data_IF_004414139044
#
_entry.id   IF_004414139044
#
_cell.length_a   1.000
_cell.length_b   1.000
_cell.length_c   1.000
_cell.angle_alpha   90.00
_cell.angle_beta   90.00
_cell.angle_gamma   90.00
#
_symmetry.space_group_name_H-M   'P 1'
#
loop_
_entity.id
_entity.type
_entity.pdbx_description
1 polymer ?
#
# COMPACT_ATOMS: atom_id res chain seq x y z
N UNK A 1 2.06 -4.02 1.90
CA UNK A 1 0.57 -2.53 1.99
C UNK A 1 -0.61 -3.90 1.44
N UNK A 2 -1.54 -3.77 1.19
CA UNK A 2 -2.59 -4.49 0.70
C UNK A 2 -4.13 -3.31 0.49
N UNK A 3 -4.61 -3.93 -0.44
CA UNK A 3 -5.64 -2.99 -1.28
C UNK A 3 -5.89 -3.26 -2.77
N UNK A 4 -7.19 -2.97 -2.85
CA UNK A 4 -7.62 -3.31 -4.47
C UNK A 4 -6.82 -2.37 -5.78
N UNK A 5 -6.54 -2.26 -6.60
CA UNK A 5 -6.17 -1.85 -7.93
C UNK A 5 -6.59 -0.37 -7.55
N UNK A 6 -6.31 0.48 -7.91
CA UNK A 6 -5.84 1.97 -7.93
C UNK A 6 -6.59 2.40 -6.22
N UNK A 7 -6.46 1.95 -5.59
CA UNK A 7 -6.03 2.25 -3.84
C UNK A 7 -4.66 3.48 -3.33
N UNK A 8 -4.01 3.36 -4.38
CA UNK A 8 -2.56 4.19 -4.47
C UNK A 8 -2.03 3.81 -3.41
N UNK A 9 -1.53 2.47 -3.40
CA UNK A 9 -0.35 1.05 -2.46
C UNK A 9 1.07 1.83 -3.31
N UNK A 10 1.37 1.43 -4.53
CA UNK A 10 2.83 2.28 -5.55
C UNK A 10 2.97 3.33 -5.04
N UNK A 11 1.92 4.55 -4.97
CA UNK A 11 2.15 5.38 -4.84
C UNK A 11 3.01 5.98 -2.93
N UNK A 12 2.07 5.40 -2.10
CA UNK A 12 2.15 5.49 -0.82
C UNK A 12 3.71 4.64 -0.54
N UNK A 13 3.81 3.17 -0.87
CA UNK A 13 5.43 2.73 -1.05
C UNK A 13 6.59 3.64 -1.74
N UNK A 14 6.14 4.45 -2.89
CA UNK A 14 7.15 5.46 -3.45
C UNK A 14 7.73 6.56 -2.28
N UNK A 15 6.35 6.80 -1.68
CA UNK A 15 6.34 7.83 -0.51
C UNK A 15 7.73 7.44 0.71
N UNK A 16 7.62 6.48 0.89
CA UNK A 16 8.14 5.61 1.80
C UNK A 16 9.79 5.49 1.68
N UNK A 17 10.02 5.15 0.21
CA UNK A 17 11.07 5.03 -0.63
C UNK A 17 11.76 5.93 -0.40
N UNK A 18 11.39 7.04 -0.76
CA UNK A 18 11.90 8.88 -0.75
C UNK A 18 11.45 9.18 0.68
N UNK A 19 11.37 8.69 1.50
CA UNK A 19 11.64 8.50 3.17
C UNK A 19 12.79 8.22 3.51
N UNK A 20 13.13 7.15 3.08
CA UNK A 20 14.08 6.46 3.35
C UNK A 20 15.40 6.61 2.56
N UNK A 21 15.48 7.28 1.48
CA UNK A 21 16.40 7.34 0.32
C UNK A 21 17.61 8.25 1.45
N UNK A 22 18.60 7.54 1.40
CA UNK A 22 19.37 8.67 2.11
C UNK A 22 20.71 7.98 1.18
N UNK A 23 21.67 8.93 1.28
CA UNK A 23 23.24 8.96 0.20
C UNK A 23 23.75 7.05 1.24
N UNK A 24 23.64 6.83 1.95
CA UNK A 24 24.26 5.48 2.62
C UNK A 24 23.43 4.35 2.69
N UNK A 25 22.16 4.31 1.94
CA UNK A 25 21.54 3.37 1.75
C UNK A 25 21.13 3.23 0.73
N UNK A 26 21.31 1.53 -0.16
CA UNK A 26 21.43 1.04 -1.54
C UNK A 26 19.47 0.52 -1.24
N UNK A 27 18.77 1.31 -2.15
CA UNK A 27 17.43 1.26 -1.88
C UNK A 27 17.15 0.18 -3.68
N UNK A 28 16.27 -0.71 -3.66
CA UNK A 28 15.97 -1.66 -4.87
C UNK A 28 14.59 -1.87 -4.86
N UNK A 29 13.83 -1.69 -5.95
CA UNK A 29 12.59 -2.00 -6.52
C UNK A 29 12.87 -3.51 -7.97
N UNK A 30 11.50 -4.19 -7.42
CA UNK A 30 11.11 -4.48 -8.66
C UNK A 30 9.69 -4.38 -9.03
N UNK A 31 9.62 -3.50 -10.31
CA UNK A 31 8.23 -3.03 -10.43
C UNK A 31 7.42 -3.86 -11.83
N UNK A 32 6.18 -3.36 -12.08
CA UNK A 32 5.46 -4.24 -13.52
C UNK A 32 4.41 -3.44 -13.72
N UNK A 33 4.60 -2.01 -14.40
CA UNK A 33 5.78 -0.99 -14.62
C UNK A 33 6.41 -0.24 -13.64
N UNK A 34 7.81 0.20 -14.15
CA UNK A 34 8.00 1.22 -12.82
C UNK A 34 6.72 2.58 -13.45
N UNK A 35 5.86 3.00 -12.54
CA UNK A 35 5.13 3.86 -12.58
C UNK A 35 5.54 5.20 -12.88
N UNK A 36 6.71 5.78 -11.64
CA UNK A 36 7.59 6.62 -11.71
C UNK A 36 8.82 6.62 -11.55
N UNK A 37 9.88 7.11 -11.52
CA UNK A 37 11.30 7.25 -11.64
C UNK A 37 11.55 7.87 -10.54
N UNK A 38 12.25 7.34 -9.64
CA UNK A 38 12.69 8.27 -8.12
C UNK A 38 14.24 8.25 -8.23
N UNK A 39 15.07 9.44 -8.34
CA UNK A 39 16.43 9.45 -8.25
C UNK A 39 17.09 8.89 -6.73
N UNK A 40 17.87 8.46 -7.43
CA UNK A 40 18.75 7.71 -5.75
C UNK A 40 18.16 6.04 -5.75
N UNK A 41 17.48 6.02 -6.26
CA UNK A 41 16.59 4.40 -6.10
C UNK A 41 16.74 3.39 -7.74
N UNK A 42 17.28 2.24 -7.21
CA UNK A 42 18.02 1.62 -8.25
C UNK A 42 16.63 0.56 -8.64
N UNK A 43 16.15 1.35 -9.80
CA UNK A 43 14.10 0.68 -10.03
C UNK A 43 14.32 -0.81 -11.52
N UNK A 44 14.06 -1.63 -10.83
CA UNK A 44 14.26 -2.90 -11.85
C UNK A 44 13.07 -2.87 -12.81
N UNK A 45 12.42 -3.09 -13.75
CA UNK A 45 11.05 -3.54 -14.54
C UNK A 45 10.81 -4.66 -14.90
N UNK A 46 10.49 -5.48 -14.59
CA UNK A 46 10.25 -7.14 -14.80
C UNK A 46 9.85 -6.79 -16.10
N UNK A 47 10.54 -7.65 -16.94
CA UNK A 47 10.21 -7.81 -18.37
C UNK A 47 10.92 -9.77 -18.65
N UNK A 48 9.23 -10.27 -18.81
CA UNK A 48 9.37 -11.70 -18.70
C UNK A 48 9.90 -12.06 -19.88
N UNK A 49 9.68 -11.09 -21.12
CA UNK A 49 10.20 -11.98 -22.61
C UNK A 49 11.70 -11.86 -22.65
N UNK A 50 12.40 -11.13 -21.71
CA UNK A 50 14.01 -11.14 -21.47
C UNK A 50 14.35 -11.58 -20.40
N UNK A 51 13.70 -13.03 -20.37
CA UNK A 51 14.20 -13.33 -19.11
C UNK A 51 14.11 -13.39 -17.75
N UNK A 52 13.56 -11.94 -17.73
CA UNK A 52 13.59 -11.40 -16.42
C UNK A 52 12.00 -11.75 -15.62
N UNK A 53 12.08 -12.70 -15.07
CA UNK A 53 11.27 -13.13 -13.99
C UNK A 53 11.29 -12.07 -12.27
N UNK A 54 10.00 -12.16 -11.58
CA UNK A 54 10.40 -11.95 -10.59
C UNK A 54 11.30 -12.24 -9.54
N UNK A 55 11.58 -13.61 -9.78
CA UNK A 55 12.73 -14.60 -8.96
C UNK A 55 14.10 -14.21 -8.98
N UNK A 56 13.97 -14.26 -10.58
CA UNK A 56 15.16 -14.12 -10.96
C UNK A 56 15.71 -12.85 -10.83
N UNK A 57 14.73 -11.71 -10.62
CA UNK A 57 15.37 -10.05 -10.35
C UNK A 57 15.50 -10.01 -8.81
N UNK A 58 14.96 -10.51 -8.02
CA UNK A 58 15.09 -10.68 -6.74
C UNK A 58 16.42 -11.17 -6.52
N UNK A 59 16.73 -12.00 -6.95
CA UNK A 59 17.90 -13.08 -6.43
C UNK A 59 19.28 -12.04 -7.09
N UNK A 60 18.73 -11.52 -7.69
CA UNK A 60 19.55 -10.80 -8.76
C UNK A 60 20.04 -9.38 -7.66
N UNK A 61 19.24 -9.06 -7.04
CA UNK A 61 19.06 -7.53 -5.77
C UNK A 61 19.64 -7.84 -4.90
N UNK A 62 19.10 -9.10 -4.27
CA UNK A 62 20.22 -9.65 -3.36
C UNK A 62 21.34 -10.03 -2.94
N UNK A 63 22.05 -9.87 -4.01
CA UNK A 63 23.81 -9.74 -4.09
C UNK A 63 24.17 -8.67 -4.75
N UNK A 64 23.95 -7.48 -4.50
CA UNK A 64 23.71 -6.22 -4.70
C UNK A 64 23.87 -4.87 -3.66
N UNK A 65 24.16 -6.00 -2.20
CA UNK A 65 24.44 -5.77 -1.12
C UNK A 65 23.09 -4.38 -0.56
N UNK A 66 21.61 -4.78 -0.51
CA UNK A 66 20.55 -3.95 -0.49
C UNK A 66 19.90 -3.53 0.73
N UNK A 67 20.35 -2.18 1.44
CA UNK A 67 19.60 -2.09 2.62
C UNK A 67 18.10 -2.17 2.71
N UNK A 68 17.22 -1.83 1.16
CA UNK A 68 15.57 -1.47 1.50
C UNK A 68 15.64 -2.49 -0.42
N UNK A 69 14.69 -3.45 0.19
CA UNK A 69 14.10 -4.14 -1.05
C UNK A 69 12.34 -3.52 -1.29
N UNK A 70 11.76 -3.03 -2.59
CA UNK A 70 10.53 -2.74 -2.84
C UNK A 70 10.35 -3.90 -3.94
N UNK A 71 9.22 -4.91 -3.83
CA UNK A 71 8.77 -5.62 -4.60
C UNK A 71 6.89 -5.27 -4.82
N UNK A 72 7.30 -4.62 -5.78
CA UNK A 72 5.92 -4.22 -6.57
C UNK A 72 4.84 -4.79 -6.14
N UNK A 73 4.70 -6.09 -6.43
CA UNK A 73 3.74 -6.98 -5.45
C UNK A 73 4.26 -8.76 -5.67
N UNK A 74 3.21 -9.26 -4.47
CA UNK A 74 3.80 -10.74 -4.28
C UNK A 74 3.02 -11.51 -4.92
N UNK A 75 2.43 -12.27 -6.27
CA UNK A 75 1.63 -12.84 -6.72
C UNK A 75 1.61 -13.99 -6.82
N UNK A 76 2.96 -15.10 -6.83
CA UNK A 76 3.24 -16.54 -6.64
C UNK A 76 4.17 -16.78 -5.16
N UNK A 77 4.09 -18.25 -5.35
CA UNK A 77 4.69 -18.72 -4.28
C UNK A 77 6.41 -18.39 -4.07
N UNK A 78 7.13 -18.49 -5.48
CA UNK A 78 8.45 -18.06 -5.53
C UNK A 78 9.31 -16.64 -4.85
N UNK A 79 8.31 -15.62 -5.58
CA UNK A 79 8.37 -14.14 -4.93
C UNK A 79 8.06 -14.22 -3.60
N UNK A 80 7.12 -15.01 -2.89
CA UNK A 80 6.61 -14.89 -1.54
C UNK A 80 7.48 -15.67 -0.77
N UNK A 81 8.29 -16.19 -1.19
CA UNK A 81 9.89 -17.27 -0.40
C UNK A 81 10.96 -16.53 -0.26
N UNK A 82 11.01 -15.78 -1.42
CA UNK A 82 12.53 -14.90 -1.49
C UNK A 82 12.23 -13.37 -0.94
N UNK A 83 10.81 -13.07 -0.88
CA UNK A 83 10.75 -11.98 0.10
C UNK A 83 10.80 -12.07 1.59
N UNK A 84 10.47 -13.48 1.48
CA UNK A 84 10.71 -13.73 3.04
C UNK A 84 11.90 -13.95 3.40
N UNK A 85 12.52 -14.70 2.96
CA UNK A 85 14.22 -14.44 2.93
C UNK A 85 14.97 -13.47 2.92
N UNK A 86 14.49 -12.60 2.09
CA UNK A 86 15.21 -11.29 1.99
C UNK A 86 15.27 -10.20 3.39
N UNK A 87 13.51 -10.45 4.10
CA UNK A 87 13.48 -9.96 5.40
C UNK A 87 14.07 -10.80 6.86
N UNK A 88 14.27 -12.03 6.42
CA UNK A 88 15.01 -13.21 7.55
C UNK A 88 16.68 -12.79 7.24
N UNK A 89 17.01 -12.52 6.53
CA UNK A 89 18.47 -11.83 6.22
C UNK A 89 18.88 -10.10 6.55
N UNK A 90 17.74 -9.82 7.19
CA UNK A 90 17.78 -8.20 7.58
C UNK A 90 17.52 -7.26 6.50
N UNK A 91 17.33 -7.94 5.78
CA UNK A 91 16.84 -6.04 4.55
C UNK A 91 15.61 -6.01 4.76
N UNK A 92 15.50 -4.51 4.99
CA UNK A 92 13.66 -4.12 4.85
C UNK A 92 13.03 -4.36 3.56
N UNK A 93 11.89 -5.32 3.67
CA UNK A 93 11.10 -5.54 2.69
C UNK A 93 9.82 -4.76 2.62
N UNK A 94 9.62 -4.01 1.90
CA UNK A 94 8.21 -3.05 1.17
C UNK A 94 7.68 -3.92 -0.13
N UNK A 95 6.22 -4.77 0.11
CA UNK A 95 5.53 -5.20 -0.83
C UNK A 95 3.93 -5.26 -1.09
N UNK A 96 3.33 -5.09 -2.21
CA UNK A 96 2.03 -4.99 -2.39
C UNK A 96 1.37 -6.55 -2.21
N UNK A 97 0.20 -6.62 -1.58
CA UNK A 97 -0.91 -7.51 -1.82
C UNK A 97 -2.45 -7.20 -2.38
N UNK A 98 -2.59 -7.96 -3.11
CA UNK A 98 -3.92 -7.47 -3.17
C UNK A 98 -5.06 -8.62 -2.49
N UNK A 99 -5.25 -7.97 -1.84
CA UNK A 99 -6.52 -8.20 -0.57
C UNK A 99 -6.83 -7.69 0.16
N UNK A 100 -8.50 -7.61 0.44
CA UNK A 100 -9.72 -6.80 0.86
C UNK A 100 -9.49 -5.77 1.94
N UNK A 101 -8.90 -6.54 2.87
CA UNK A 101 -8.10 -5.97 4.36
C UNK A 101 -7.09 -6.06 4.75
N UNK A 102 -6.38 -5.95 5.56
CA UNK A 102 -4.90 -5.83 6.07
C UNK A 102 -4.61 -7.25 6.56
N UNK A 103 -6.03 -8.07 7.87
CA UNK A 103 -5.76 -9.52 7.85
C UNK A 103 -5.86 -10.40 6.92
N UNK A 104 -6.67 -10.25 6.18
CA UNK A 104 -6.61 -11.10 4.75
C UNK A 104 -5.15 -11.19 3.89
N UNK A 105 -4.09 -10.48 4.22
CA UNK A 105 -2.76 -10.80 3.77
C UNK A 105 -2.17 -11.92 4.21
N UNK A 106 -2.25 -12.11 5.40
CA UNK A 106 -1.78 -13.00 6.31
C UNK A 106 -2.32 -14.46 5.62
N UNK A 107 -3.96 -14.58 5.69
CA UNK A 107 -4.21 -15.80 4.58
C UNK A 107 -3.73 -15.89 3.50
N UNK A 108 -3.83 -14.64 2.80
CA UNK A 108 -3.28 -15.01 1.33
C UNK A 108 -2.02 -15.14 1.20
N UNK A 109 -0.73 -15.02 2.23
CA UNK A 109 1.08 -15.77 2.23
C UNK A 109 0.62 -16.72 2.60
N UNK A 110 -0.27 -17.14 3.47
CA UNK A 110 -0.57 -18.86 4.03
C UNK A 110 -0.39 -19.66 2.81
N UNK A 111 -1.55 -19.19 1.85
CA UNK A 111 -2.43 -19.77 0.67
C UNK A 111 -0.73 -19.82 -0.45
N UNK A 112 -0.36 -18.69 -0.53
CA UNK A 112 1.15 -19.19 -1.43
C UNK A 112 2.33 -20.36 -0.76
N UNK A 113 1.88 -20.55 0.67
CA UNK A 113 2.65 -21.44 0.97
C UNK A 113 3.77 -21.17 2.11
N UNK A 114 3.47 -19.62 2.78
CA UNK A 114 4.17 -19.51 3.66
C UNK A 114 3.82 -20.18 4.74
N UNK A 115 4.93 -20.77 6.08
CA UNK A 115 4.42 -20.85 7.12
C UNK A 115 4.39 -20.19 8.22
N UNK A 116 3.72 -20.33 9.46
CA UNK A 116 3.63 -19.31 10.75
C UNK A 116 4.47 -18.89 10.87
N UNK A 117 5.58 -19.56 10.96
CA UNK A 117 6.65 -19.15 11.98
C UNK A 117 7.46 -18.09 11.12
N UNK A 118 7.31 -18.73 9.91
CA UNK A 118 7.74 -17.76 8.96
C UNK A 118 7.36 -15.81 8.37
N UNK A 119 6.49 -16.01 8.85
CA UNK A 119 5.29 -14.69 9.19
C UNK A 119 5.67 -14.10 10.06
N UNK A 120 5.60 -14.40 11.12
CA UNK A 120 5.58 -14.40 12.82
C UNK A 120 7.02 -13.67 12.64
N UNK A 121 8.17 -14.36 12.49
CA UNK A 121 9.75 -13.96 12.23
C UNK A 121 10.04 -12.66 11.19
N UNK A 122 8.86 -12.27 10.17
CA UNK A 122 9.25 -11.48 9.08
C UNK A 122 8.14 -10.30 9.06
N UNK A 123 6.94 -10.83 9.17
CA UNK A 123 6.22 -9.52 9.64
C UNK A 123 6.20 -8.42 10.54
N UNK A 124 5.81 -7.63 10.35
CA UNK A 124 6.50 -6.00 11.26
C UNK A 124 4.78 -5.12 11.21
N UNK A 125 4.49 -4.92 9.84
CA UNK A 125 3.08 -4.32 9.83
C UNK A 125 2.26 -4.45 8.59
N UNK A 126 1.53 -4.40 8.53
CA UNK A 126 0.59 -4.66 7.12
C UNK A 126 -0.45 -3.29 7.62
N UNK A 127 -0.75 -2.65 6.31
CA UNK A 127 -1.54 -1.89 5.95
C UNK A 127 -2.54 -1.69 4.82
N UNK A 128 -3.87 -1.66 5.10
CA UNK A 128 -4.73 -1.90 3.78
C UNK A 128 -5.28 -0.23 3.56
N UNK A 129 -5.26 0.08 1.95
CA UNK A 129 -5.60 1.24 1.43
C UNK A 129 -7.11 1.60 1.26
N UNK A 130 -7.37 2.58 1.00
CA UNK A 130 -8.51 3.00 -0.06
C UNK A 130 -8.20 4.05 -0.19
N UNK A 131 -8.86 4.89 -1.55
CA UNK A 131 -8.57 6.27 -1.74
C UNK A 131 -10.01 6.67 -1.63
N UNK A 132 -10.41 7.56 -0.83
CA UNK A 132 -12.29 8.23 -0.72
C UNK A 132 -11.88 9.59 -1.51
N UNK A 133 -12.76 10.52 -2.61
CA UNK A 133 -13.06 11.53 -3.09
C UNK A 133 -12.98 12.52 -1.70
N UNK A 134 -12.44 13.60 -1.71
CA UNK A 134 -12.52 14.34 -0.72
C UNK A 134 -12.92 15.58 -1.09
N UNK A 135 -13.87 15.87 -0.49
CA UNK A 135 -15.32 17.36 -0.01
C UNK A 135 -14.30 18.87 -0.81
N UNK A 136 -14.71 18.96 -2.06
CA UNK A 136 -14.24 20.34 -2.69
C UNK A 136 -14.40 21.13 -1.81
N UNK A 137 -12.81 21.73 -1.10
CA UNK A 137 -12.55 22.53 -0.31
C UNK A 137 -13.29 24.65 -0.31
N UNK A 138 -13.35 24.65 -2.08
CA UNK A 138 -14.28 25.88 -2.26
C UNK A 138 -15.46 25.99 -2.06
N UNK A 139 -16.48 24.91 -2.27
CA UNK A 139 -17.59 24.73 -2.40
C UNK A 139 -18.32 24.10 -1.45
N UNK A 140 -17.65 23.35 -0.46
CA UNK A 140 -17.70 22.45 0.72
C UNK A 140 -18.33 21.23 0.63
N UNK A 141 -18.59 20.71 -0.31
CA UNK A 141 -19.01 19.39 -1.30
C UNK A 141 -20.46 19.96 -1.80
N UNK A 142 -21.43 21.07 -2.21
CA UNK A 142 -22.42 21.48 -2.53
C UNK A 142 -22.60 20.89 -4.08
N UNK A 143 -21.31 21.71 -4.54
CA UNK A 143 -20.97 21.57 -6.09
C UNK A 143 -21.13 23.22 -6.78
N UNK A 144 -21.66 24.02 -6.04
CA UNK A 144 -22.27 25.35 -6.97
C UNK A 144 -21.91 26.39 -5.37
N UNK A 145 -21.67 27.64 -6.00
CA UNK A 145 -21.34 28.87 -5.37
C UNK A 145 -22.21 30.03 -5.95
N UNK A 146 -23.30 30.15 -4.90
CA UNK A 146 -23.92 31.65 -5.05
C UNK A 146 -24.47 31.27 -6.59
N UNK A 147 -25.14 29.77 -6.59
CA UNK A 147 -26.25 29.35 -7.84
C UNK A 147 -25.26 29.45 -9.07
N UNK A 148 -24.47 29.37 -9.16
CA UNK A 148 -23.52 29.04 -10.23
C UNK A 148 -22.30 27.47 -9.71
N UNK A 149 -21.91 26.74 -10.93
CA UNK A 149 -21.29 25.64 -10.73
C UNK A 149 -19.96 26.17 -10.22
N UNK A 150 -19.16 25.35 -9.13
CA UNK A 150 -18.06 25.17 -8.52
C UNK A 150 -16.96 25.04 -9.66
N UNK A 151 -15.81 26.01 -9.73
CA UNK A 151 -15.09 26.25 -10.44
C UNK A 151 -14.01 25.21 -10.88
N UNK A 152 -13.79 24.68 -9.60
CA UNK A 152 -13.06 24.13 -9.09
C UNK A 152 -12.99 22.16 -9.13
N UNK A 153 -14.77 22.36 -8.80
CA UNK A 153 -15.09 20.75 -8.69
C UNK A 153 -15.96 20.52 -9.48
N UNK A 154 -16.33 21.70 -10.78
CA UNK A 154 -16.87 21.53 -11.37
C UNK A 154 -18.51 21.44 -11.59
N UNK A 155 -18.67 21.22 -10.52
CA UNK A 155 -20.12 20.90 -10.15
C UNK A 155 -20.34 19.72 -9.29
N UNK A 156 -19.29 19.49 -9.29
CA UNK A 156 -19.46 17.23 -8.81
C UNK A 156 -19.18 17.81 -6.99
N UNK A 157 -18.98 18.81 -6.32
CA UNK A 157 -18.83 18.69 -5.36
C UNK A 157 -17.52 18.13 -4.59
N UNK A 158 -16.43 17.44 -4.93
CA UNK A 158 -15.11 16.84 -4.94
C UNK A 158 -13.82 17.10 -5.42
N UNK A 159 -13.16 17.21 -4.75
CA UNK A 159 -11.77 17.69 -5.39
C UNK A 159 -10.90 16.93 -4.96
N UNK A 160 -10.09 16.00 -5.88
CA UNK A 160 -9.05 14.86 -4.92
C UNK A 160 -9.53 14.03 -4.38
N UNK A 161 -8.68 12.85 -3.86
CA UNK A 161 -8.71 11.85 -3.10
C UNK A 161 -8.02 12.26 -1.77
N UNK A 162 -7.81 11.08 -0.83
CA UNK A 162 -7.60 11.27 0.43
C UNK A 162 -7.27 9.26 0.74
N UNK A 163 -5.86 9.02 1.15
CA UNK A 163 -5.93 7.56 1.86
C UNK A 163 -6.64 7.53 3.04
N UNK A 164 -7.31 6.40 3.49
CA UNK A 164 -8.07 5.99 4.47
C UNK A 164 -7.09 4.74 4.87
N UNK A 165 -6.58 4.16 5.84
CA UNK A 165 -5.45 2.72 5.84
C UNK A 165 -6.16 2.62 7.18
N UNK A 166 -6.17 1.28 7.39
CA UNK A 166 -6.53 -0.07 8.11
C UNK A 166 -4.62 -0.66 8.25
N UNK A 167 -4.23 -0.01 9.82
CA UNK A 167 -2.99 -0.01 10.11
C UNK A 167 -2.46 -1.43 11.00
N UNK A 168 -2.21 -2.39 10.85
CA UNK A 168 -2.03 -3.36 11.85
C UNK A 168 -0.36 -3.93 11.93
N UNK A 169 -0.06 -3.67 13.74
CA UNK A 169 1.37 -3.80 14.00
C UNK A 169 1.35 -5.53 14.01
N UNK A 170 2.78 -5.82 14.74
CA UNK A 170 2.76 -7.29 14.62
C UNK A 170 2.06 -7.75 15.93
N UNK A 171 1.74 -6.93 17.17
CA UNK A 171 0.19 -7.40 18.07
C UNK A 171 -0.84 -7.90 17.58
N UNK A 172 -1.36 -6.64 16.57
CA UNK A 172 -2.64 -6.92 16.04
C UNK A 172 -2.38 -8.07 15.15
N UNK A 173 -1.61 -8.25 14.21
CA UNK A 173 -1.69 -9.44 13.44
C UNK A 173 -1.35 -10.81 13.79
N UNK A 174 -0.88 -11.26 15.11
CA UNK A 174 -1.16 -12.02 15.39
C UNK A 174 -1.43 -12.89 16.33
N UNK A 175 -2.50 -11.39 17.46
CA UNK A 175 -3.15 -11.52 18.50
C UNK A 175 -4.61 -10.93 17.97
N UNK A 176 -5.45 -12.14 17.68
CA UNK A 176 -6.83 -11.96 17.86
C UNK A 176 -7.56 -10.58 18.76
N UNK A 177 -7.39 -11.05 19.81
CA UNK A 177 -8.05 -9.82 20.95
C UNK A 177 -7.19 -8.87 21.19
N UNK A 178 -6.52 -8.08 20.55
CA UNK A 178 -6.09 -6.56 20.23
C UNK A 178 -6.90 -5.86 19.58
N UNK A 179 -7.58 -5.13 20.22
CA UNK A 179 -8.46 -3.60 19.05
C UNK A 179 -7.28 -3.17 18.62
N UNK A 180 -7.56 -2.94 17.22
CA UNK A 180 -7.29 -2.20 16.44
C UNK A 180 -8.01 -0.99 15.33
N UNK A 181 -7.55 -0.02 15.31
CA UNK A 181 -9.02 0.99 14.61
C UNK A 181 -9.26 0.23 12.71
N UNK A 182 -9.86 0.00 12.63
CA UNK A 182 -10.56 -0.55 11.52
C UNK A 182 -10.44 0.70 10.42
N UNK A 183 -10.51 0.50 9.08
CA UNK A 183 -10.35 1.07 8.23
C UNK A 183 -11.89 2.05 7.97
N UNK A 184 -13.07 1.99 8.32
CA UNK A 184 -14.22 2.39 8.36
C UNK A 184 -13.89 3.40 9.52
N UNK A 185 -13.51 3.34 10.80
CA UNK A 185 -12.98 4.44 11.78
C UNK A 185 -12.08 5.31 11.76
N UNK A 186 -10.90 4.54 11.02
CA UNK A 186 -9.83 5.65 10.31
C UNK A 186 -10.71 6.67 9.72
N UNK A 187 -11.74 6.61 8.49
CA UNK A 187 -12.29 7.19 7.73
C UNK A 187 -13.19 8.27 8.51
N UNK A 188 -13.90 7.29 9.35
CA UNK A 188 -14.50 8.20 10.15
C UNK A 188 -13.90 9.98 10.82
N UNK A 189 -12.69 9.59 11.13
CA UNK A 189 -12.19 10.89 11.47
C UNK A 189 -11.82 11.79 10.61
N UNK A 190 -11.55 11.41 9.11
CA UNK A 190 -11.61 12.28 8.14
C UNK A 190 -13.44 13.30 7.80
N UNK A 191 -14.26 12.15 7.70
CA UNK A 191 -15.58 12.84 7.88
C UNK A 191 -15.74 13.77 8.96
N UNK A 192 -15.39 13.35 10.46
CA UNK A 192 -15.41 14.94 11.24
C UNK A 192 -14.82 15.72 10.83
N UNK A 193 -13.44 15.87 10.24
CA UNK A 193 -13.06 16.78 9.72
C UNK A 193 -13.34 17.53 8.44
N UNK A 194 -14.39 17.26 7.79
CA UNK A 194 -15.12 17.75 6.81
C UNK A 194 -14.60 17.22 5.54
N UNK A 195 -13.27 16.42 5.45
CA UNK A 195 -12.49 16.23 4.56
C UNK A 195 -13.08 15.04 3.68
N UNK A 196 -13.74 14.30 3.62
CA UNK A 196 -14.62 13.54 2.85
C UNK A 196 -16.03 13.66 3.69
N UNK A 197 -17.37 12.99 2.45
CA UNK A 197 -18.45 12.94 2.85
C UNK A 197 -18.70 11.22 3.36
N UNK A 198 -19.67 11.11 4.50
CA UNK A 198 -19.57 9.73 5.04
C UNK A 198 -20.34 9.02 3.60
N UNK A 199 -21.11 9.03 3.25
CA UNK A 199 -21.25 8.45 1.75
C UNK A 199 -20.47 7.99 0.67
N UNK A 200 -19.06 9.07 0.40
CA UNK A 200 -18.29 8.62 -0.03
C UNK A 200 -17.39 7.40 0.81
N UNK A 201 -16.90 7.23 1.67
CA UNK A 201 -16.38 6.91 3.13
C UNK A 201 -17.42 5.42 2.74
N UNK A 202 -18.25 4.95 2.81
CA UNK A 202 -19.27 4.13 2.92
C UNK A 202 -19.06 3.45 1.80
N UNK A 203 -19.15 4.05 0.51
CA UNK A 203 -19.10 3.79 -0.81
C UNK A 203 -17.65 2.53 -0.89
N UNK A 204 -16.83 3.75 -0.61
CA UNK A 204 -15.09 2.96 -0.53
C UNK A 204 -15.02 2.34 0.08
N UNK A 205 -15.29 1.89 1.64
CA UNK A 205 -14.73 1.37 2.63
C UNK A 205 -15.37 0.10 2.87
N UNK A 206 -16.99 0.27 2.66
CA UNK A 206 -18.15 -0.98 2.84
C UNK A 206 -18.70 0.26 4.39
N UNK A 207 -19.63 -0.41 4.73
CA UNK A 207 -20.42 -0.09 6.30
C UNK A 207 -20.15 -1.25 7.11
N UNK A 208 -19.53 -2.42 6.52
CA UNK A 208 -18.63 -3.51 7.90
C UNK A 208 -18.37 -2.81 8.72
N UNK A 209 -18.46 -2.99 9.51
CA UNK A 209 -18.53 -2.96 11.11
C UNK A 209 -17.86 -4.50 11.63
#
# INVERSE_FOLDING_TARGET
>A
MTGPTGSGKTRTLYSCLQRLNHIHRNICSIEDPIEIRLPGINQVAFHPRAGLDFSTIIRAILRQDPDVIMIGEIRDKASAELAIQAAQTGHLVLSTLHTRHAHAAVSRLHNLGIDQNSLESCIRTISSQRLVRKTCYQCRGQGSLQQLNCEICHGNGYFGRVGVHEVLDYMHIFNPNVSYLSMHAAGMHHVERGWIKQDALDTEVGTWS
#
